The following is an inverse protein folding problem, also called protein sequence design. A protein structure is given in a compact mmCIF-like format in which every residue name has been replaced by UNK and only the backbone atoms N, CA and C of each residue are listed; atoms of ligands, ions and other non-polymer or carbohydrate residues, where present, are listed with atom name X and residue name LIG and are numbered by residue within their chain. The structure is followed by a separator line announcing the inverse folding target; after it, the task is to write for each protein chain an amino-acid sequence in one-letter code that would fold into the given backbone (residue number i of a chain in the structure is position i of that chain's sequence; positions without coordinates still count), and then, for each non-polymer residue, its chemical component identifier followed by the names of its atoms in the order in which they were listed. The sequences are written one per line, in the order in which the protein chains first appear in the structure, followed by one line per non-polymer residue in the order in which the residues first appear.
data_IF_345019266394
#
_entry.id   IF_345019266394
#
_cell.length_a   1.000
_cell.length_b   1.000
_cell.length_c   1.000
_cell.angle_alpha   90.00
_cell.angle_beta   90.00
_cell.angle_gamma   90.00
#
_symmetry.space_group_name_H-M   'P 1'
#
loop_
_entity.id
_entity.type
_entity.pdbx_description
1 polymer ?
#
# COMPACT_ATOMS: atom_id res chain seq x y z
N UNK A 1 8.94 4.17 1.54
CA UNK A 1 10.44 5.31 2.05
C UNK A 1 10.80 4.62 3.13
N UNK A 2 12.36 4.79 3.36
CA UNK A 2 12.79 4.02 5.10
C UNK A 2 12.94 5.53 5.71
N UNK A 3 12.66 5.29 6.94
CA UNK A 3 12.47 6.00 8.22
C UNK A 3 13.60 7.35 7.78
N UNK A 4 14.79 6.73 7.47
CA UNK A 4 16.15 7.73 7.71
C UNK A 4 16.43 8.25 6.23
N UNK A 5 15.82 7.75 5.21
CA UNK A 5 16.41 8.15 3.93
C UNK A 5 15.89 9.76 3.36
N UNK A 6 17.54 10.18 3.31
CA UNK A 6 17.12 11.35 2.11
C UNK A 6 16.91 11.02 0.89
N UNK A 7 15.63 11.87 0.44
CA UNK A 7 14.99 11.69 -0.68
C UNK A 7 15.77 12.60 -1.69
N UNK A 8 16.75 11.99 -2.98
CA UNK A 8 17.15 12.80 -4.05
C UNK A 8 16.23 12.35 -5.47
N UNK A 9 15.30 12.63 -5.50
CA UNK A 9 14.40 11.95 -6.90
C UNK A 9 13.45 12.74 -7.54
N UNK A 10 13.85 12.83 -8.41
CA UNK A 10 12.31 13.88 -9.17
C UNK A 10 10.84 13.61 -9.00
N UNK A 11 10.10 14.37 -8.27
CA UNK A 11 8.65 14.26 -8.20
C UNK A 11 7.81 13.69 -9.47
N UNK A 12 7.78 12.41 -9.30
CA UNK A 12 6.55 11.62 -10.44
C UNK A 12 5.36 12.81 -10.65
N UNK A 13 4.87 13.35 -12.08
CA UNK A 13 3.87 14.13 -12.02
C UNK A 13 2.95 13.52 -12.95
N UNK A 14 3.21 12.67 -13.67
CA UNK A 14 1.96 12.00 -14.46
C UNK A 14 2.55 10.18 -14.32
N UNK A 15 1.13 9.85 -14.62
CA UNK A 15 0.57 8.34 -14.30
C UNK A 15 -0.30 7.79 -15.30
N UNK A 16 0.10 6.84 -16.03
CA UNK A 16 -0.27 6.56 -17.25
C UNK A 16 -0.89 4.74 -16.95
N UNK A 17 -2.22 4.12 -16.99
CA UNK A 17 -2.51 2.77 -16.72
C UNK A 17 -3.48 2.82 -17.70
N UNK A 18 -3.87 0.89 -18.13
CA UNK A 18 -4.47 0.80 -18.48
C UNK A 18 -6.59 0.63 -17.73
N UNK A 19 -7.56 0.68 -18.45
CA UNK A 19 -8.23 0.71 -18.08
C UNK A 19 -8.57 -0.98 -17.55
N UNK A 20 -9.45 -0.82 -15.65
CA UNK A 20 -9.46 -2.16 -15.21
C UNK A 20 -7.78 -2.56 -14.65
N UNK A 21 -6.80 -1.91 -14.69
CA UNK A 21 -5.88 -1.83 -13.92
C UNK A 21 -5.84 -0.68 -12.71
N UNK A 22 -5.15 -1.66 -11.38
CA UNK A 22 -5.00 -0.78 -10.21
C UNK A 22 -3.33 0.07 -10.33
N UNK A 23 -3.41 1.26 -10.37
CA UNK A 23 -2.32 2.08 -10.02
C UNK A 23 -2.20 2.87 -8.83
N UNK A 24 -1.45 2.82 -8.78
CA UNK A 24 -0.56 3.24 -7.36
C UNK A 24 0.48 4.26 -7.10
N UNK A 25 0.82 5.39 -6.61
CA UNK A 25 2.15 6.23 -6.07
C UNK A 25 2.46 6.32 -4.75
N UNK A 26 3.55 6.84 -4.86
CA UNK A 26 3.72 7.65 -2.94
C UNK A 26 3.42 8.73 -3.50
N UNK A 27 3.51 9.21 -2.28
CA UNK A 27 3.73 10.29 -1.70
C UNK A 27 4.70 10.70 -0.30
N UNK A 28 6.08 10.58 -0.46
CA UNK A 28 6.89 11.18 0.43
C UNK A 28 6.67 12.23 0.98
N UNK A 29 6.83 12.49 2.38
CA UNK A 29 6.92 13.97 3.08
C UNK A 29 7.94 13.34 4.25
N UNK A 30 8.11 15.00 5.33
CA UNK A 30 8.66 14.74 6.44
C UNK A 30 8.09 16.39 7.55
N UNK A 31 7.47 16.00 8.38
CA UNK A 31 7.40 17.44 9.37
C UNK A 31 8.43 16.91 10.30
N UNK A 32 9.00 18.37 10.76
CA UNK A 32 9.79 18.17 11.99
C UNK A 32 9.25 18.24 13.16
N UNK A 33 7.74 18.58 13.27
CA UNK A 33 6.60 18.99 14.64
C UNK A 33 6.16 17.30 14.37
N UNK A 34 5.81 16.80 15.41
CA UNK A 34 4.91 15.42 16.08
C UNK A 34 3.75 16.06 15.59
N UNK A 35 2.96 16.27 15.01
CA UNK A 35 1.79 17.29 14.50
C UNK A 35 1.04 16.10 14.12
N UNK A 36 -0.55 16.71 14.47
CA UNK A 36 -1.40 16.21 13.09
C UNK A 36 -1.37 16.49 11.90
N UNK A 37 -1.27 15.72 10.75
CA UNK A 37 -1.58 15.78 9.30
C UNK A 37 -2.90 15.62 8.79
N UNK A 38 -3.85 16.63 8.37
CA UNK A 38 -4.73 16.62 7.73
C UNK A 38 -4.21 16.17 6.04
N UNK A 39 -5.28 15.61 5.80
CA UNK A 39 -5.06 14.73 4.17
C UNK A 39 -6.36 15.16 3.80
N UNK A 40 -6.51 15.51 2.38
CA UNK A 40 -7.40 16.07 1.50
C UNK A 40 -7.33 15.35 0.22
N UNK A 41 -7.99 14.41 -0.36
CA UNK A 41 -8.20 14.02 -1.96
C UNK A 41 -8.86 14.83 -2.66
N UNK A 42 -8.70 15.50 -3.61
CA UNK A 42 -9.04 16.37 -4.51
C UNK A 42 -9.27 15.67 -5.89
N UNK A 43 -10.29 15.99 -7.10
CA UNK A 43 -9.88 15.17 -8.48
C UNK A 43 -11.55 14.72 -9.27
N UNK A 44 -11.77 14.68 -10.37
CA UNK A 44 -12.55 14.03 -10.68
C UNK A 44 -13.39 12.84 -10.37
N UNK A 45 -12.31 11.66 -10.37
CA UNK A 45 -12.23 10.86 -9.55
C UNK A 45 -12.11 10.35 -8.45
N UNK A 46 -11.80 11.10 -7.42
CA UNK A 46 -11.63 11.18 -6.51
C UNK A 46 -12.50 9.75 -5.49
N UNK A 47 -13.34 9.69 -5.65
CA UNK A 47 -14.11 8.17 -5.58
C UNK A 47 -13.79 7.07 -5.65
N UNK A 48 -12.24 6.80 -6.31
CA UNK A 48 -12.13 5.96 -6.59
C UNK A 48 -10.58 5.69 -6.12
N UNK A 49 -10.36 6.54 -5.62
CA UNK A 49 -9.19 7.29 -4.47
C UNK A 49 -8.94 6.88 -3.29
N UNK A 50 -7.84 5.69 -2.79
CA UNK A 50 -7.98 5.56 -1.76
C UNK A 50 -6.65 5.95 -0.98
N UNK A 51 -6.51 6.46 0.29
CA UNK A 51 -4.77 6.47 0.56
C UNK A 51 -4.99 5.63 1.79
N UNK A 52 -3.29 5.60 2.08
CA UNK A 52 -3.18 4.42 2.98
C UNK A 52 -1.72 5.41 3.83
N UNK A 53 -1.06 5.11 4.71
CA UNK A 53 -0.18 5.83 5.49
C UNK A 53 0.57 4.55 5.79
N UNK A 54 2.17 4.51 5.09
CA UNK A 54 2.53 2.82 5.11
C UNK A 54 3.38 3.23 6.47
N UNK A 55 3.06 1.51 6.92
CA UNK A 55 3.68 1.76 8.54
C UNK A 55 4.87 1.14 7.89
N UNK A 56 5.65 0.77 9.34
CA UNK A 56 7.12 -0.15 9.71
C UNK A 56 6.98 -0.77 10.39
N UNK A 57 7.49 -1.96 9.85
CA UNK A 57 7.62 -3.54 11.04
C UNK A 57 8.91 -3.49 11.05
N UNK A 58 9.44 -4.27 12.27
CA UNK A 58 10.84 -4.59 12.61
C UNK A 58 11.36 -5.69 11.98
N UNK A 59 12.46 -5.80 11.80
CA UNK A 59 13.05 -6.44 10.55
C UNK A 59 14.43 -6.76 11.29
N UNK A 60 14.57 -7.96 11.83
CA UNK A 60 15.86 -8.05 13.02
C UNK A 60 17.03 -8.73 12.07
N UNK A 61 16.93 -9.64 11.45
CA UNK A 61 18.16 -10.86 10.89
C UNK A 61 17.90 -11.09 9.11
N UNK A 62 18.42 -10.53 8.52
CA UNK A 62 18.72 -11.38 7.00
C UNK A 62 18.08 -12.86 7.33
N UNK A 63 17.25 -13.25 6.52
CA UNK A 63 17.06 -14.96 6.36
C UNK A 63 17.55 -15.71 6.19
N UNK A 64 18.75 -15.43 5.61
CA UNK A 64 19.83 -16.25 5.14
C UNK A 64 21.43 -15.96 5.27
N UNK A 65 22.30 -16.76 5.42
CA UNK A 65 23.82 -16.19 6.02
C UNK A 65 24.39 -15.78 4.65
N UNK A 66 23.63 -16.59 3.04
CA UNK A 66 24.26 -16.18 1.83
C UNK A 66 24.00 -14.59 1.52
N UNK A 67 22.91 -14.21 2.29
CA UNK A 67 22.37 -13.04 1.79
C UNK A 67 22.79 -11.91 2.01
N UNK A 68 24.87 -12.08 2.68
CA UNK A 68 25.44 -11.02 2.72
C UNK A 68 26.01 -10.78 0.81
N UNK A 69 25.61 -11.67 0.24
CA UNK A 69 25.80 -11.07 -1.62
C UNK A 69 24.96 -11.40 -2.53
N UNK A 70 23.68 -11.21 -1.69
CA UNK A 70 22.65 -10.66 -2.47
C UNK A 70 22.38 -9.65 -2.61
N UNK A 71 22.34 -8.88 -4.01
CA UNK A 71 22.42 -7.83 -4.79
C UNK A 71 20.78 -7.21 -4.67
N UNK A 72 19.80 -8.00 -4.39
CA UNK A 72 18.19 -7.88 -4.26
C UNK A 72 18.23 -6.77 -2.88
N UNK A 73 19.22 -7.33 -1.44
CA UNK A 73 18.63 -6.55 -0.32
C UNK A 73 19.25 -5.14 -0.47
N UNK A 74 18.33 -4.62 -0.10
CA UNK A 74 18.53 -3.05 0.08
C UNK A 74 18.91 -2.75 0.96
N UNK A 75 19.00 -3.21 1.84
CA UNK A 75 19.92 -3.52 3.39
C UNK A 75 19.73 -4.91 4.31
N UNK A 76 20.91 -5.19 5.22
CA UNK A 76 20.89 -5.98 5.76
C UNK A 76 21.30 -6.01 7.23
N UNK A 77 20.77 -4.44 7.76
CA UNK A 77 21.47 -3.99 8.57
C UNK A 77 19.27 -3.99 9.23
N UNK A 78 19.68 -4.47 10.93
CA UNK A 78 18.23 -4.63 11.38
C UNK A 78 17.44 -3.10 11.53
N UNK A 79 16.63 -3.26 11.41
CA UNK A 79 15.56 -2.09 11.75
C UNK A 79 14.34 -2.03 11.29
N UNK A 80 13.63 -1.28 10.86
CA UNK A 80 12.39 -1.13 11.00
C UNK A 80 12.41 -0.52 9.66
N UNK A 81 11.18 -0.95 8.55
CA UNK A 81 11.41 -1.27 6.78
C UNK A 81 9.67 -1.03 6.48
N UNK A 82 9.53 -0.38 6.18
CA UNK A 82 7.81 -0.10 5.40
C UNK A 82 7.49 -1.03 4.68
N UNK A 83 6.05 -1.60 5.22
CA UNK A 83 5.76 -2.51 4.61
C UNK A 83 3.97 -2.74 4.60
N UNK A 84 3.54 -2.18 6.22
CA UNK A 84 2.03 -2.41 6.07
C UNK A 84 1.21 -1.16 5.41
N UNK A 85 0.12 -0.91 4.67
CA UNK A 85 -0.68 0.06 4.33
C UNK A 85 -1.76 0.27 5.53
N UNK A 86 -1.56 1.06 6.54
CA UNK A 86 -2.62 1.60 6.98
C UNK A 86 -4.05 2.38 6.41
N UNK A 87 -5.48 2.24 6.45
CA UNK A 87 -6.23 3.11 5.74
C UNK A 87 -5.94 4.54 6.66
N UNK A 88 -6.13 5.98 5.85
CA UNK A 88 -5.59 6.92 6.42
C UNK A 88 -7.47 7.11 6.86
N UNK A 89 -7.67 7.10 8.22
CA UNK A 89 -9.21 7.06 8.86
C UNK A 89 -9.17 8.68 9.00
N UNK A 90 -10.84 9.35 8.77
CA UNK A 90 -10.87 11.00 8.70
C UNK A 90 -10.21 11.93 8.26
N UNK A 91 -9.62 11.35 7.36
CA UNK A 91 -8.22 11.88 6.65
C UNK A 91 -7.46 12.84 7.72
N UNK A 92 -6.90 11.69 8.58
CA UNK A 92 -5.47 12.73 9.42
C UNK A 92 -5.01 11.35 9.80
N UNK A 93 -3.67 11.44 9.93
CA UNK A 93 -2.25 10.96 10.37
C UNK A 93 -1.26 11.78 11.64
N UNK A 94 -0.32 10.96 12.09
CA UNK A 94 0.33 11.47 13.03
C UNK A 94 1.38 11.55 13.06
N UNK A 95 2.16 12.52 12.02
CA UNK A 95 3.59 13.51 12.02
C UNK A 95 4.63 12.67 13.14
N UNK A 96 6.04 11.76 12.38
CA UNK A 96 6.69 11.26 13.44
C UNK A 96 8.22 11.44 13.58
N UNK A 97 8.29 13.10 12.70
CA UNK A 97 9.15 13.86 12.94
C UNK A 97 10.55 13.34 11.86
N UNK A 98 10.33 12.30 11.50
CA UNK A 98 10.73 11.08 10.09
C UNK A 98 10.49 11.13 9.07
N UNK A 99 11.08 10.97 8.10
CA UNK A 99 10.55 10.55 6.78
C UNK A 99 8.81 9.33 7.11
N UNK A 100 7.95 9.60 5.78
CA UNK A 100 6.98 9.19 5.98
C UNK A 100 6.65 9.21 4.82
N UNK A 101 5.41 8.44 4.13
CA UNK A 101 5.12 7.93 3.37
C UNK A 101 3.04 7.49 3.28
N UNK A 102 2.61 8.53 2.42
CA UNK A 102 1.16 7.34 1.81
C UNK A 102 1.32 6.76 0.76
N UNK A 103 0.77 6.01 0.61
CA UNK A 103 0.45 5.12 -0.30
C UNK A 103 -1.00 5.65 -1.16
N UNK A 104 -1.00 6.05 -2.37
CA UNK A 104 -2.27 6.73 -3.20
C UNK A 104 -2.18 5.53 -3.90
N UNK A 105 -3.47 5.28 -4.09
CA UNK A 105 -3.97 3.89 -5.08
C UNK A 105 -5.42 4.60 -5.43
N UNK A 106 -5.24 3.69 -6.60
CA UNK A 106 -6.70 4.50 -7.54
C UNK A 106 -7.32 3.07 -8.33
N UNK A 107 -8.59 2.55 -7.59
CA UNK A 107 -9.03 1.35 -8.15
C UNK A 107 -9.25 1.35 -9.73
N UNK A 108 -9.10 -0.01 -10.21
CA UNK A 108 -9.65 -0.30 -11.49
C UNK A 108 -11.00 0.31 -11.88
N UNK A 109 -11.70 0.94 -11.03
CA UNK A 109 -13.09 0.72 -11.61
C UNK A 109 -13.03 1.84 -12.16
N UNK A 110 -12.05 3.23 -11.92
CA UNK A 110 -12.00 4.39 -12.52
C UNK A 110 -12.42 4.21 -13.86
N UNK A 111 -12.68 5.41 -14.39
CA UNK A 111 -13.27 5.61 -15.83
C UNK A 111 -12.18 5.97 -16.75
N UNK A 112 -12.52 5.39 -18.03
CA UNK A 112 -11.14 5.57 -18.75
C UNK A 112 -10.99 7.41 -19.13
N UNK A 113 -10.15 7.93 -19.41
CA UNK A 113 -9.82 9.51 -19.61
C UNK A 113 -8.46 10.18 -19.08
N UNK A 114 -8.40 11.20 -18.97
CA UNK A 114 -7.21 11.94 -18.24
C UNK A 114 -7.91 12.68 -17.14
N UNK A 115 -7.13 12.39 -16.17
CA UNK A 115 -7.77 12.81 -14.67
C UNK A 115 -6.89 13.94 -14.03
N UNK A 116 -7.05 14.77 -13.00
CA UNK A 116 -6.01 14.95 -12.11
C UNK A 116 -6.42 15.28 -10.66
N UNK A 117 -5.45 14.44 -9.72
CA UNK A 117 -5.60 13.79 -8.62
C UNK A 117 -4.76 14.75 -7.80
N UNK A 118 -4.92 15.71 -6.71
CA UNK A 118 -4.55 16.40 -5.83
C UNK A 118 -4.63 15.81 -4.94
N UNK A 119 -3.67 15.51 -4.09
CA UNK A 119 -3.53 15.44 -2.52
C UNK A 119 -2.66 16.53 -1.77
N UNK A 120 -3.54 16.78 -0.99
CA UNK A 120 -3.27 17.92 0.09
C UNK A 120 -3.02 17.39 1.75
N UNK A 121 -1.93 17.82 2.01
CA UNK A 121 -1.07 17.57 3.37
C UNK A 121 -1.04 18.99 3.93
N UNK A 122 -1.52 19.32 5.12
CA UNK A 122 -2.01 20.19 5.94
C UNK A 122 -1.59 20.03 7.70
N UNK A 123 -0.51 20.68 7.58
CA UNK A 123 -0.38 21.07 9.54
C UNK A 123 -0.46 22.08 9.86
N UNK A 124 -0.41 22.50 11.47
CA UNK A 124 -0.53 23.20 11.87
C UNK A 124 0.44 24.57 11.33
N UNK A 125 1.45 24.68 11.08
CA UNK A 125 2.84 25.36 9.99
C UNK A 125 2.91 25.23 8.65
N UNK A 126 2.40 24.26 8.21
CA UNK A 126 2.67 23.74 6.37
C UNK A 126 1.83 23.56 5.98
N UNK A 127 0.99 23.73 5.09
CA UNK A 127 0.73 22.78 3.55
C UNK A 127 1.24 23.00 2.12
N UNK A 128 1.26 21.23 2.01
CA UNK A 128 1.83 20.70 0.75
C UNK A 128 0.49 20.64 -0.23
N UNK A 129 0.89 20.29 -1.44
CA UNK A 129 0.04 20.04 -2.48
C UNK A 129 0.76 19.23 -3.55
N UNK A 130 0.60 17.84 -3.62
CA UNK A 130 0.87 16.99 -4.81
C UNK A 130 -0.06 16.74 -5.76
N UNK A 131 0.66 17.14 -6.88
CA UNK A 131 -0.67 17.04 -8.47
C UNK A 131 -0.12 15.87 -9.04
N UNK A 132 -1.42 14.89 -9.52
CA UNK A 132 -0.62 13.92 -10.29
C UNK A 132 -1.94 13.90 -11.71
N UNK A 133 -1.21 13.95 -12.82
CA UNK A 133 -1.96 13.77 -13.98
C UNK A 133 -2.47 12.00 -14.73
N UNK A 134 -3.26 11.32 -14.35
CA UNK A 134 -3.37 10.26 -14.36
C UNK A 134 -4.20 10.17 -15.70
N UNK A 135 -3.60 9.06 -16.71
CA UNK A 135 -4.59 8.90 -17.67
C UNK A 135 -4.75 7.64 -17.82
N UNK A 136 -5.96 7.39 -18.06
CA UNK A 136 -6.85 5.70 -17.97
C UNK A 136 -6.87 5.31 -19.46
N UNK A 137 -6.08 4.68 -19.95
CA UNK A 137 -6.38 4.23 -21.67
C UNK A 137 -7.19 3.26 -21.64
N UNK A 138 -8.23 3.53 -22.38
CA UNK A 138 -9.53 3.17 -23.00
C UNK A 138 -9.38 1.82 -23.68
N UNK A 139 -8.02 0.79 -23.08
CA UNK A 139 -7.91 -0.65 -23.30
C UNK A 139 -8.10 -1.51 -22.35
N UNK A 140 -8.90 -2.00 -22.29
CA UNK A 140 -9.30 -3.27 -20.98
C UNK A 140 -7.98 -4.54 -20.86
N UNK A 141 -7.84 -4.70 -19.90
CA UNK A 141 -6.74 -5.72 -19.83
C UNK A 141 -7.45 -6.87 -20.09
N UNK A 142 -6.57 -8.32 -20.75
CA UNK A 142 -7.24 -9.31 -21.31
C UNK A 142 -7.50 -10.27 -20.14
N UNK A 143 -8.54 -10.62 -19.87
CA UNK A 143 -8.59 -12.04 -18.85
C UNK A 143 -7.40 -12.87 -18.98
N UNK A 144 -7.08 -13.20 -17.67
CA UNK A 144 -5.18 -13.77 -17.67
C UNK A 144 -5.56 -15.04 -17.52
N UNK A 145 -4.91 -16.21 -18.46
CA UNK A 145 -4.98 -17.83 -17.76
C UNK A 145 -4.14 -18.11 -17.19
N UNK A 146 -2.98 -17.22 -16.40
CA UNK A 146 -2.37 -17.79 -15.73
C UNK A 146 -2.91 -18.13 -14.39
N UNK A 147 -2.39 -19.38 -13.88
CA UNK A 147 -3.17 -19.41 -12.47
C UNK A 147 -2.06 -18.86 -11.33
N UNK A 148 -2.41 -17.98 -10.60
CA UNK A 148 -1.66 -17.44 -9.69
C UNK A 148 -2.12 -17.80 -8.50
N UNK A 149 -0.99 -18.69 -7.56
CA UNK A 149 -1.58 -19.19 -6.43
C UNK A 149 -0.71 -18.60 -5.09
N UNK A 150 -0.81 -18.90 -4.21
CA UNK A 150 -0.14 -18.94 -3.11
C UNK A 150 -0.29 -19.82 -2.06
N UNK A 151 0.40 -20.57 -1.23
CA UNK A 151 0.42 -21.13 0.04
C UNK A 151 -0.31 -20.20 0.70
N UNK A 152 -1.61 -21.13 1.49
CA UNK A 152 -2.36 -20.50 2.68
C UNK A 152 -2.58 -21.63 3.69
N UNK A 153 -1.97 -21.52 4.98
CA UNK A 153 -1.88 -21.82 6.22
C UNK A 153 -2.66 -21.69 7.05
N UNK A 154 -4.27 -21.87 6.82
CA UNK A 154 -5.34 -21.73 7.45
C UNK A 154 -5.66 -22.12 8.56
N UNK A 155 -4.90 -23.10 9.45
CA UNK A 155 -4.24 -23.20 11.01
C UNK A 155 -3.45 -21.89 11.55
N UNK A 156 -2.53 -21.39 10.80
CA UNK A 156 -1.71 -20.32 11.47
C UNK A 156 -2.89 -19.29 11.85
N UNK A 157 -4.18 -18.95 10.97
CA UNK A 157 -4.89 -18.07 11.73
C UNK A 157 -5.62 -18.56 12.81
N UNK A 158 -6.16 -19.66 13.23
CA UNK A 158 -6.59 -20.06 14.48
C UNK A 158 -5.63 -20.07 14.93
N UNK A 159 -4.25 -19.94 15.60
CA UNK A 159 -3.39 -19.68 16.50
C UNK A 159 -3.29 -18.26 16.16
N UNK A 160 -2.95 -17.59 15.56
CA UNK A 160 -2.95 -15.94 15.59
C UNK A 160 -3.63 -15.29 16.28
N UNK A 161 -4.98 -15.57 15.72
CA UNK A 161 -6.35 -14.87 16.35
C UNK A 161 -6.68 -15.54 17.69
N UNK A 162 -6.05 -16.78 18.66
CA UNK A 162 -6.70 -17.67 19.34
C UNK A 162 -7.81 -18.19 19.58
N UNK A 163 -8.20 -18.37 18.43
CA UNK A 163 -9.82 -18.96 18.46
C UNK A 163 -9.38 -20.31 17.97
N UNK A 164 -10.72 -21.51 18.70
CA UNK A 164 -10.43 -22.74 18.27
C UNK A 164 -10.22 -23.15 16.95
N UNK A 165 -9.74 -23.70 16.41
CA UNK A 165 -9.53 -24.59 14.92
C UNK A 165 -10.50 -24.86 14.45
N UNK A 166 -11.44 -24.72 12.92
CA UNK A 166 -12.51 -24.99 12.49
C UNK A 166 -13.80 -24.53 13.01
N UNK A 167 -13.44 -24.02 14.28
CA UNK A 167 -14.79 -22.81 14.57
C UNK A 167 -15.52 -22.07 13.75
N UNK A 168 -16.87 -21.38 13.91
CA UNK A 168 -17.35 -20.71 13.06
C UNK A 168 -16.75 -19.87 13.22
N UNK A 169 -15.64 -19.21 14.31
CA UNK A 169 -14.79 -17.69 14.08
C UNK A 169 -13.63 -18.05 13.18
N UNK A 170 -13.29 -19.22 13.41
CA UNK A 170 -11.92 -19.81 12.88
C UNK A 170 -12.38 -19.33 11.28
N UNK A 171 -13.24 -20.20 10.21
CA UNK A 171 -13.55 -20.11 9.23
C UNK A 171 -14.56 -18.48 8.97
N UNK A 172 -14.85 -17.64 9.21
CA UNK A 172 -14.75 -16.28 9.20
C UNK A 172 -13.56 -15.72 9.16
N UNK A 173 -13.03 -15.90 9.61
CA UNK A 173 -11.33 -15.39 9.56
C UNK A 173 -10.96 -15.94 8.22
N UNK A 174 -10.71 -17.30 7.96
CA UNK A 174 -10.42 -17.97 6.56
C UNK A 174 -11.00 -17.59 5.33
N UNK A 175 -12.28 -17.06 5.39
CA UNK A 175 -13.43 -16.65 4.33
C UNK A 175 -12.98 -14.76 4.16
N UNK A 176 -12.42 -14.51 5.52
CA UNK A 176 -12.12 -12.38 4.99
C UNK A 176 -10.60 -12.36 4.54
N UNK A 177 -9.69 -13.94 5.33
CA UNK A 177 -8.49 -13.96 4.02
C UNK A 177 -8.47 -14.17 2.74
N UNK A 178 -8.85 -15.09 2.20
CA UNK A 178 -9.53 -15.71 0.95
C UNK A 178 -10.19 -14.30 0.14
N UNK A 179 -11.51 -13.60 0.65
CA UNK A 179 -11.97 -12.35 -0.59
C UNK A 179 -10.71 -11.42 -0.34
N UNK A 180 -9.58 -11.07 0.63
CA UNK A 180 -8.29 -10.40 0.57
C UNK A 180 -7.44 -10.90 -0.72
N UNK A 181 -7.38 -12.04 -0.45
CA UNK A 181 -6.33 -12.50 -1.73
C UNK A 181 -7.48 -12.90 -2.90
N UNK A 182 -8.16 -12.92 -3.30
CA UNK A 182 -8.70 -13.31 -4.99
C UNK A 182 -9.38 -11.76 -4.77
N UNK A 183 -9.58 -10.54 -4.12
CA UNK A 183 -9.77 -9.18 -4.68
C UNK A 183 -8.18 -8.59 -5.22
N UNK A 184 -7.49 -9.42 -4.75
CA UNK A 184 -5.77 -8.98 -5.17
C UNK A 184 -5.43 -9.70 -6.63
N UNK A 185 -6.22 -10.88 -6.94
CA UNK A 185 -5.90 -11.59 -8.10
C UNK A 185 -5.70 -12.84 -8.11
N UNK A 186 -5.70 -13.39 -7.02
CA UNK A 186 -5.17 -14.78 -6.69
C UNK A 186 -6.07 -15.60 -6.78
N UNK A 187 -5.95 -16.60 -8.14
CA UNK A 187 -7.20 -17.39 -7.96
C UNK A 187 -7.09 -18.74 -7.83
N UNK A 188 -6.40 -18.99 -7.29
CA UNK A 188 -6.01 -20.68 -6.65
C UNK A 188 -5.23 -20.33 -5.15
N UNK A 189 -6.17 -21.13 -4.45
CA UNK A 189 -5.59 -21.11 -2.85
C UNK A 189 -5.04 -22.72 -2.85
N UNK A 190 -3.50 -22.89 -2.08
CA UNK A 190 -2.57 -24.27 -2.08
C UNK A 190 -2.88 -23.82 -0.65
N UNK A 191 -3.48 -24.97 0.01
CA UNK A 191 -3.80 -25.49 1.29
C UNK A 191 -2.97 -26.65 1.77
N UNK A 192 -2.34 -27.07 2.64
CA UNK A 192 -1.47 -28.43 2.91
C UNK A 192 -2.26 -29.06 3.23
#
# INVERSE_FOLDING_TARGET
VMPKSCLNTECIKDMTVLHGEDGAYQIAFKDKHKTKIKIEVKGDICEYVSVYSVGNVPVMLATFEEAENDPNYISKEPGMYPDMLNPVVDGEIEATGSYQSLWVRVDKKAPPGLHNITVKLSSESEERVCCMDYKIIDISLPESDIVYTQWFHADCLAVYYNVPMWSEENWSLIEKYIKTATGYGINMILTP
#
